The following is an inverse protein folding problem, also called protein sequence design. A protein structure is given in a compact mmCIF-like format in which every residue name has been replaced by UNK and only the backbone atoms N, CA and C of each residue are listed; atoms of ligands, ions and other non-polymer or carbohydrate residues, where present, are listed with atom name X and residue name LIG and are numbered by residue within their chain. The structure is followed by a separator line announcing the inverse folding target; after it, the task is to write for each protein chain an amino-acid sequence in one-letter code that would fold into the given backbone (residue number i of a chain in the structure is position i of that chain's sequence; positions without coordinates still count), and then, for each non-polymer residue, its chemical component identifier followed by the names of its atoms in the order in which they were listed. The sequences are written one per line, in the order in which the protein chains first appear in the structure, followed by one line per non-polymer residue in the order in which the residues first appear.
data_IF_837615469350
#
_entry.id   IF_837615469350
#
_cell.length_a   1.000
_cell.length_b   1.000
_cell.length_c   1.000
_cell.angle_alpha   90.00
_cell.angle_beta   90.00
_cell.angle_gamma   90.00
#
_symmetry.space_group_name_H-M   'P 1'
#
loop_
_entity.id
_entity.type
_entity.pdbx_description
1 polymer ?
#
# COMPACT_ATOMS: atom_id res chain seq x y z
N UNK A 1 2.15 -6.09 -4.41
CA UNK A 1 1.14 -5.66 -4.12
C UNK A 1 1.55 -4.01 -4.26
N UNK A 2 0.27 -3.42 -5.21
CA UNK A 2 0.28 -2.22 -5.37
C UNK A 2 -0.76 -1.28 -5.29
N UNK A 3 -0.59 -0.55 -4.18
CA UNK A 3 -1.83 0.60 -4.08
C UNK A 3 -2.64 1.16 -5.48
N UNK A 4 -1.75 1.75 -6.46
CA UNK A 4 -2.86 1.93 -7.76
C UNK A 4 -3.69 0.74 -8.28
N UNK A 5 -3.70 0.04 -7.92
CA UNK A 5 -4.72 -1.08 -8.33
C UNK A 5 -5.58 -1.23 -7.51
N UNK A 6 -5.76 -1.09 -6.52
CA UNK A 6 -6.64 -0.79 -5.19
C UNK A 6 -7.59 0.51 -5.53
N UNK A 7 -7.53 1.33 -6.22
CA UNK A 7 -8.58 2.79 -5.97
C UNK A 7 -9.96 2.20 -6.86
N UNK A 8 -11.00 2.69 -5.86
CA UNK A 8 -12.36 2.70 -6.95
C UNK A 8 -13.31 3.51 -6.71
N UNK A 9 -14.14 4.26 -7.32
CA UNK A 9 -14.87 5.73 -7.13
C UNK A 9 -16.29 5.03 -7.70
N UNK A 10 -17.55 5.82 -7.22
CA UNK A 10 -18.39 6.30 -7.62
C UNK A 10 -18.58 7.02 -8.68
N UNK A 11 -19.26 6.23 -9.85
CA UNK A 11 -19.50 6.79 -11.21
C UNK A 11 -20.16 8.08 -11.22
N UNK A 12 -20.82 8.67 -10.08
CA UNK A 12 -21.54 9.87 -9.90
C UNK A 12 -20.75 10.75 -9.26
N UNK A 13 -19.54 10.47 -8.43
CA UNK A 13 -18.73 11.46 -7.88
C UNK A 13 -17.72 12.72 -8.56
N UNK A 14 -18.13 12.39 -9.97
CA UNK A 14 -17.29 13.39 -11.07
C UNK A 14 -16.11 13.31 -11.03
N UNK A 15 -15.63 12.13 -9.91
CA UNK A 15 -13.95 11.82 -9.88
C UNK A 15 -13.26 10.96 -11.80
N UNK A 16 -12.34 11.76 -12.21
CA UNK A 16 -11.82 11.01 -13.63
C UNK A 16 -10.66 10.62 -13.65
N UNK A 17 -9.75 11.51 -12.59
CA UNK A 17 -8.01 11.68 -12.51
C UNK A 17 -8.28 11.69 -11.06
N UNK A 18 -6.89 11.04 -11.11
CA UNK A 18 -6.32 11.24 -9.33
C UNK A 18 -6.45 12.76 -9.03
N UNK A 19 -6.26 13.88 -9.83
CA UNK A 19 -6.23 15.17 -9.72
C UNK A 19 -8.27 15.56 -8.75
N UNK A 20 -9.05 14.94 -8.90
CA UNK A 20 -10.33 15.32 -8.57
C UNK A 20 -11.04 13.91 -7.72
N UNK A 21 -9.57 13.87 -7.05
CA UNK A 21 -9.91 13.28 -5.62
C UNK A 21 -9.68 14.43 -4.21
N UNK A 22 -9.03 15.60 -5.09
CA UNK A 22 -9.33 16.63 -3.97
C UNK A 22 -10.86 17.70 -3.88
N UNK A 23 -11.20 17.66 -2.32
CA UNK A 23 -11.87 17.82 -1.89
C UNK A 23 -13.53 16.67 -1.57
N UNK A 24 -12.94 15.57 -2.17
CA UNK A 24 -13.83 14.17 -2.26
C UNK A 24 -13.41 13.50 -0.73
N UNK A 25 -14.80 12.64 -0.39
CA UNK A 25 -14.87 11.68 0.29
C UNK A 25 -14.06 10.17 0.18
N UNK A 26 -12.66 10.43 0.73
CA UNK A 26 -12.17 9.30 0.35
C UNK A 26 -11.61 8.21 0.93
N UNK A 27 -12.15 6.84 1.06
CA UNK A 27 -12.25 5.78 2.46
C UNK A 27 -11.35 5.20 1.99
N UNK A 28 -10.45 4.95 3.44
CA UNK A 28 -9.40 3.65 3.49
C UNK A 28 -9.75 2.61 4.75
N UNK A 29 -9.31 1.67 4.73
CA UNK A 29 -9.26 0.66 5.85
C UNK A 29 -8.76 1.22 7.33
N UNK A 30 -8.06 2.41 7.25
CA UNK A 30 -7.26 2.81 8.28
C UNK A 30 -6.40 3.81 8.02
N UNK A 31 -6.45 5.26 8.76
CA UNK A 31 -5.35 6.22 8.38
C UNK A 31 -3.82 5.78 8.24
N UNK A 32 -3.58 4.86 8.77
CA UNK A 32 -2.59 4.58 9.41
C UNK A 32 -2.26 3.19 8.18
N UNK A 33 -2.63 2.93 7.74
CA UNK A 33 -3.06 1.42 6.57
C UNK A 33 -2.05 1.99 5.40
N UNK A 34 -0.51 0.82 5.41
CA UNK A 34 0.25 0.59 4.23
C UNK A 34 -0.26 1.05 2.97
N UNK A 35 -1.15 0.41 1.96
CA UNK A 35 -2.04 1.27 1.12
C UNK A 35 -2.44 2.11 1.15
N UNK A 36 -2.69 3.06 2.18
CA UNK A 36 -3.35 4.39 2.22
C UNK A 36 -1.99 5.17 2.44
N UNK A 37 -1.03 4.45 2.92
CA UNK A 37 0.17 5.85 3.66
C UNK A 37 0.48 5.85 2.60
N UNK A 38 1.26 4.68 1.78
CA UNK A 38 1.62 4.30 -0.07
C UNK A 38 0.78 5.69 -0.91
N UNK A 39 -0.45 5.06 -0.82
CA UNK A 39 -1.22 5.89 -1.63
C UNK A 39 -1.44 7.40 -1.78
N UNK A 40 -1.17 7.86 -0.24
CA UNK A 40 -1.21 9.04 -0.27
C UNK A 40 -0.11 9.95 -0.47
N UNK A 41 1.19 9.10 -0.25
CA UNK A 41 2.33 9.71 -0.56
C UNK A 41 2.79 9.64 -2.00
N UNK A 42 2.40 8.77 -2.75
CA UNK A 42 2.06 8.73 -4.32
C UNK A 42 1.47 10.03 -5.10
N UNK A 43 0.13 10.17 -4.01
CA UNK A 43 -1.06 11.36 -4.67
C UNK A 43 -0.17 12.90 -4.52
N UNK A 44 0.54 12.73 -3.35
CA UNK A 44 1.24 14.34 -2.70
C UNK A 44 2.42 14.46 -3.68
N UNK A 45 3.31 13.22 -3.75
CA UNK A 45 4.55 13.63 -4.14
C UNK A 45 4.64 13.52 -6.32
N UNK A 46 4.30 12.32 -6.37
CA UNK A 46 4.36 12.08 -8.01
C UNK A 46 2.67 12.81 -8.22
N UNK A 47 1.99 13.01 -8.16
CA UNK A 47 0.82 13.62 -9.09
C UNK A 47 0.49 15.00 -8.24
N UNK A 48 1.74 15.42 -7.63
CA UNK A 48 1.68 16.93 -6.96
C UNK A 48 0.58 17.18 -6.47
N UNK A 49 -0.05 16.67 -5.37
CA UNK A 49 -1.65 17.05 -4.99
C UNK A 49 -1.82 17.00 -3.36
N UNK A 50 -2.41 18.82 -3.04
CA UNK A 50 -2.59 18.94 -1.35
C UNK A 50 -3.77 17.95 -1.25
N UNK A 51 -2.64 16.64 -0.61
CA UNK A 51 -3.83 15.51 -0.16
C UNK A 51 -4.32 15.83 1.41
N UNK A 52 -4.40 16.53 1.92
CA UNK A 52 -4.74 17.47 3.02
C UNK A 52 -6.33 18.27 2.80
N UNK A 53 -6.62 18.42 1.60
CA UNK A 53 -7.37 19.04 0.83
C UNK A 53 -8.58 17.66 0.55
N UNK A 54 -8.05 16.77 0.43
CA UNK A 54 -8.94 15.50 0.58
C UNK A 54 -9.71 15.15 1.78
N UNK A 55 -10.87 14.54 1.90
CA UNK A 55 -11.58 14.14 2.95
C UNK A 55 -11.34 12.89 3.47
N UNK A 56 -10.47 12.59 4.34
CA UNK A 56 -10.12 11.19 4.65
C UNK A 56 -11.00 10.54 5.09
N UNK A 57 -11.73 9.15 4.81
CA UNK A 57 -12.75 8.57 5.51
C UNK A 57 -12.27 7.01 6.34
N UNK A 58 -12.33 7.18 7.09
CA UNK A 58 -11.56 5.83 7.75
C UNK A 58 -12.59 5.48 8.94
N UNK A 59 -12.57 4.28 9.59
CA UNK A 59 -13.07 3.73 11.07
C UNK A 59 -12.95 4.71 11.99
N UNK A 60 -13.29 4.53 13.08
CA UNK A 60 -13.47 5.23 14.25
C UNK A 60 -11.58 4.89 14.99
N UNK A 61 -11.72 3.26 14.76
CA UNK A 61 -10.52 2.79 15.46
C UNK A 61 -9.62 1.76 13.94
N UNK A 62 -8.69 2.38 14.04
CA UNK A 62 -7.68 1.99 12.89
C UNK A 62 -7.43 0.31 12.90
N UNK A 63 -7.48 -0.85 12.24
CA UNK A 63 -7.37 -2.05 12.98
C UNK A 63 -5.69 -2.37 12.46
N UNK A 64 -5.39 -1.22 11.83
CA UNK A 64 -3.80 -2.08 11.54
C UNK A 64 -2.47 -1.19 12.62
N UNK A 65 -3.32 -0.42 13.40
CA UNK A 65 -2.56 0.22 14.54
C UNK A 65 -3.30 0.49 15.61
N UNK A 66 -3.78 -0.84 16.50
CA UNK A 66 -4.66 -0.70 17.58
C UNK A 66 -3.46 -0.93 18.53
N UNK A 67 -4.23 -0.29 19.85
CA UNK A 67 -3.10 0.02 21.01
C UNK A 67 -2.00 1.25 20.55
N UNK A 68 -1.99 1.63 19.44
CA UNK A 68 -1.19 2.43 18.89
C UNK A 68 -1.46 3.81 19.42
N UNK A 69 -0.78 4.70 20.50
CA UNK A 69 -1.06 5.90 20.26
C UNK A 69 -0.50 7.13 19.04
N UNK A 70 -0.87 6.81 17.68
CA UNK A 70 -0.83 8.05 17.00
C UNK A 70 -1.78 9.15 16.42
N UNK A 71 -1.61 10.15 15.50
CA UNK A 71 -2.45 10.57 15.40
C UNK A 71 -2.19 11.64 13.78
N UNK A 72 -2.44 11.51 12.58
CA UNK A 72 -2.42 12.39 11.49
C UNK A 72 -2.01 13.38 11.79
N UNK A 73 -1.02 14.08 10.98
CA UNK A 73 -0.32 15.21 10.83
C UNK A 73 -1.21 16.70 10.63
N UNK A 74 -1.04 17.52 11.41
CA UNK A 74 -1.81 18.68 11.39
C UNK A 74 -2.43 18.73 9.95
N UNK A 75 -3.85 19.21 9.83
CA UNK A 75 -4.30 20.22 8.33
C UNK A 75 -5.19 18.79 7.71
N UNK A 76 -5.09 17.75 8.37
CA UNK A 76 -5.78 16.47 7.38
C UNK A 76 -6.69 16.28 7.78
N UNK A 77 -8.09 16.27 7.18
CA UNK A 77 -9.20 16.13 6.89
C UNK A 77 -9.77 14.70 7.26
N UNK A 78 -9.97 14.52 8.41
CA UNK A 78 -10.49 13.00 8.82
C UNK A 78 -11.83 12.58 9.09
N UNK A 79 -12.80 12.20 8.60
CA UNK A 79 -14.15 11.51 9.10
C UNK A 79 -14.12 10.08 9.09
N UNK A 80 -14.80 9.92 10.01
CA UNK A 80 -14.90 8.67 10.64
C UNK A 80 -16.60 7.60 9.90
N UNK A 81 -16.46 6.75 9.55
CA UNK A 81 -18.01 5.49 9.43
C UNK A 81 -17.72 4.37 10.68
N UNK A 82 -18.39 4.37 10.82
CA UNK A 82 -18.11 2.99 12.23
C UNK A 82 -18.86 1.91 11.34
N UNK A 83 -17.83 0.92 11.57
CA UNK A 83 -17.85 -0.59 10.70
C UNK A 83 -17.46 -0.64 9.55
N UNK A 84 -16.79 0.96 9.26
CA UNK A 84 -16.32 0.92 7.29
C UNK A 84 -15.17 -0.87 7.32
N UNK A 85 -14.59 -0.51 8.54
CA UNK A 85 -12.84 -1.66 7.95
C UNK A 85 -14.01 -2.97 8.08
N UNK A 86 -14.85 -3.57 8.39
CA UNK A 86 -15.56 -4.64 8.65
C UNK A 86 -16.12 -4.65 7.27
N UNK A 87 -16.97 -3.75 6.67
CA UNK A 87 -17.69 -3.36 5.22
C UNK A 87 -16.56 -3.86 4.14
N UNK A 88 -15.24 -2.83 4.44
CA UNK A 88 -14.74 -2.95 3.33
C UNK A 88 -13.22 -4.44 3.40
N UNK A 89 -13.18 -5.00 4.42
CA UNK A 89 -12.21 -5.81 4.77
C UNK A 89 -13.29 -7.26 5.25
N UNK A 90 -13.00 -8.29 4.64
CA UNK A 90 -13.05 -9.90 5.52
C UNK A 90 -12.02 -10.58 5.08
N UNK A 91 -12.69 -11.59 6.17
CA UNK A 91 -11.51 -12.63 5.86
C UNK A 91 -11.15 -13.73 4.30
N UNK A 92 -12.21 -13.12 3.40
CA UNK A 92 -12.26 -13.73 2.06
C UNK A 92 -11.72 -13.04 1.04
N UNK A 93 -11.60 -11.35 1.75
CA UNK A 93 -10.99 -10.09 0.69
C UNK A 93 -11.61 -8.79 0.67
N UNK A 94 -11.45 -7.72 0.06
CA UNK A 94 -11.47 -6.93 0.09
C UNK A 94 -13.36 -6.99 -0.78
N UNK A 95 -14.36 -6.31 -0.66
CA UNK A 95 -15.84 -6.80 -0.84
C UNK A 95 -16.28 -5.41 -1.63
N UNK A 96 -17.51 -5.40 -2.06
CA UNK A 96 -17.99 -4.53 -2.61
C UNK A 96 -18.86 -3.64 -1.41
N UNK A 97 -18.99 -2.58 -1.25
CA UNK A 97 -19.08 -1.15 0.10
C UNK A 97 -19.91 -0.45 -0.31
N UNK A 98 -20.93 -1.05 0.13
CA UNK A 98 -22.43 -0.14 0.11
C UNK A 98 -22.34 1.55 0.35
N UNK A 99 -20.97 1.61 1.32
CA UNK A 99 -20.94 3.40 1.67
C UNK A 99 -20.11 4.05 -0.11
N UNK A 100 -19.65 3.06 -0.72
CA UNK A 100 -19.49 3.20 -1.94
C UNK A 100 -20.16 3.17 -3.20
N UNK A 101 -21.19 2.58 -3.11
CA UNK A 101 -21.95 2.18 -4.46
C UNK A 101 -23.35 3.35 -3.70
N UNK A 102 -23.87 3.64 -2.63
CA UNK A 102 -24.83 4.55 -2.37
C UNK A 102 -24.19 6.18 -2.21
N UNK A 103 -22.71 6.35 -2.53
CA UNK A 103 -22.07 7.70 -2.56
C UNK A 103 -22.42 8.31 -1.24
N UNK A 104 -21.97 7.55 -0.85
CA UNK A 104 -21.44 7.63 1.30
C UNK A 104 -20.25 8.45 1.27
N UNK A 105 -19.77 7.87 0.03
CA UNK A 105 -18.08 7.84 -0.34
C UNK A 105 -17.71 8.16 -1.53
N UNK A 106 -16.82 9.03 -1.81
CA UNK A 106 -16.97 9.06 -3.18
C UNK A 106 -15.82 8.55 -4.22
N UNK A 107 -14.96 7.83 -3.30
CA UNK A 107 -13.63 6.67 -3.67
C UNK A 107 -13.74 6.35 -2.54
N UNK A 108 -12.73 5.39 -3.00
CA UNK A 108 -12.33 3.96 -1.91
C UNK A 108 -10.51 3.75 -2.33
N UNK A 109 -9.81 3.71 -1.65
CA UNK A 109 -8.40 3.05 -2.03
C UNK A 109 -8.31 1.33 -0.66
N UNK A 110 -8.33 0.22 -1.27
CA UNK A 110 -8.07 -1.05 -0.74
C UNK A 110 -7.06 -1.41 -1.39
N UNK A 111 -6.72 -2.61 -0.55
CA UNK A 111 -5.78 -3.43 -0.83
C UNK A 111 -6.11 -4.18 -1.90
N UNK A 112 -4.68 -4.47 -2.65
CA UNK A 112 -4.80 -5.95 -4.03
C UNK A 112 -6.27 -5.84 -4.85
N UNK A 113 -5.90 -5.38 -5.83
CA UNK A 113 -6.69 -5.14 -7.03
C UNK A 113 -7.66 -4.33 -6.58
N UNK A 114 -8.37 -3.98 -5.34
CA UNK A 114 -9.56 -3.18 -5.24
C UNK A 114 -10.47 -4.31 -4.99
N UNK A 115 -11.93 -3.50 -4.08
CA UNK A 115 -13.14 -3.69 -4.38
C UNK A 115 -14.01 -3.93 -6.04
N UNK A 116 -14.36 -5.17 -5.59
CA UNK A 116 -15.05 -5.47 -7.33
C UNK A 116 -16.22 -4.35 -7.89
N UNK A 117 -16.12 -3.75 -8.66
CA UNK A 117 -16.83 -2.81 -9.58
C UNK A 117 -18.26 -3.38 -10.09
N UNK A 118 -19.12 -2.58 -9.71
CA UNK A 118 -20.59 -2.70 -10.40
C UNK A 118 -21.09 -1.88 -11.45
N UNK A 119 -21.97 -1.51 -11.15
CA UNK A 119 -23.45 -0.96 -11.79
C UNK A 119 -23.31 0.48 -11.20
N UNK A 120 -22.89 1.26 -10.64
CA UNK A 120 -22.54 2.63 -10.22
C UNK A 120 -21.13 2.40 -9.30
N UNK A 121 -20.07 1.65 -9.50
CA UNK A 121 -18.84 1.74 -8.83
C UNK A 121 -17.39 1.27 -10.68
N UNK A 122 -16.48 2.32 -11.02
CA UNK A 122 -15.23 1.57 -11.53
C UNK A 122 -14.08 2.19 -10.88
N UNK A 123 -13.22 1.46 -11.70
CA UNK A 123 -11.87 1.62 -11.29
C UNK A 123 -11.32 3.36 -11.36
N UNK A 124 -10.51 4.12 -10.79
CA UNK A 124 -10.18 5.22 -10.74
C UNK A 124 -9.17 5.50 -12.06
N UNK A 125 -8.11 4.27 -11.72
CA UNK A 125 -7.12 4.12 -12.56
C UNK A 125 -7.60 2.88 -14.36
N UNK A 126 -7.74 3.40 -15.31
CA UNK A 126 -8.21 2.38 -16.62
C UNK A 126 -6.94 1.28 -16.77
N UNK A 127 -5.60 1.79 -16.55
CA UNK A 127 -4.64 0.71 -16.47
C UNK A 127 -3.59 0.80 -15.62
N UNK A 128 -3.96 0.01 -14.12
CA UNK A 128 -3.34 0.56 -12.96
C UNK A 128 -1.76 -0.19 -13.20
N UNK A 129 -1.81 -1.19 -13.53
CA UNK A 129 -0.09 -1.70 -13.84
C UNK A 129 0.29 -1.19 -14.94
N UNK A 130 -0.13 -0.44 -15.82
CA UNK A 130 0.45 0.39 -16.65
C UNK A 130 1.29 1.68 -15.54
N UNK A 131 0.38 2.69 -14.92
CA UNK A 131 0.66 3.47 -13.96
C UNK A 131 1.23 3.47 -13.12
N UNK A 132 1.54 2.09 -12.39
CA UNK A 132 2.40 1.56 -11.28
C UNK A 132 3.93 0.97 -12.16
N UNK A 133 3.70 0.39 -13.36
CA UNK A 133 5.41 0.72 -14.28
C UNK A 133 5.66 2.10 -14.20
N UNK A 134 4.93 3.42 -15.17
CA UNK A 134 5.57 4.81 -15.13
C UNK A 134 5.48 5.41 -13.73
N UNK A 135 4.95 4.99 -12.45
CA UNK A 135 5.40 5.22 -10.99
C UNK A 135 6.94 4.74 -10.56
N UNK A 136 7.22 3.64 -10.70
CA UNK A 136 8.36 2.76 -10.61
C UNK A 136 9.15 3.59 -11.52
N UNK A 137 9.19 3.44 -12.73
CA UNK A 137 10.20 4.89 -14.15
C UNK A 137 10.12 5.72 -13.63
N UNK A 138 9.72 6.12 -13.13
CA UNK A 138 10.04 8.12 -13.04
C UNK A 138 10.35 8.30 -12.07
N UNK A 139 10.36 7.44 -10.55
CA UNK A 139 11.27 7.65 -9.43
C UNK A 139 12.10 6.27 -8.64
N UNK A 140 11.85 5.62 -9.27
CA UNK A 140 12.73 4.83 -8.60
C UNK A 140 12.09 3.77 -7.14
N UNK A 141 10.87 4.29 -6.93
CA UNK A 141 10.06 4.13 -6.00
C UNK A 141 9.57 2.60 -6.46
N UNK A 142 9.64 1.42 -5.79
CA UNK A 142 8.66 0.06 -5.72
C UNK A 142 7.83 0.40 -4.45
N UNK A 143 6.68 0.34 -4.33
CA UNK A 143 6.18 -0.34 -3.35
C UNK A 143 6.22 -1.35 -2.54
N UNK A 144 7.03 -1.36 -0.86
CA UNK A 144 7.27 -2.28 -0.38
C UNK A 144 5.94 -2.55 0.27
N UNK A 145 5.22 -3.79 0.61
CA UNK A 145 4.27 -4.36 1.55
C UNK A 145 4.32 -5.25 3.10
N UNK A 146 6.03 -6.23 2.87
CA UNK A 146 6.36 -6.74 3.82
C UNK A 146 7.73 -6.29 4.15
N UNK A 147 7.88 -6.47 5.66
CA UNK A 147 9.37 -6.57 6.16
C UNK A 147 9.43 -7.93 6.85
N UNK A 148 10.49 -8.09 7.22
CA UNK A 148 10.84 -9.32 8.55
C UNK A 148 11.39 -8.37 9.80
N UNK A 149 10.74 -8.73 10.61
CA UNK A 149 10.89 -7.87 11.96
C UNK A 149 11.78 -8.89 13.02
N UNK A 150 12.45 -8.83 13.35
CA UNK A 150 12.92 -9.72 14.68
C UNK A 150 13.22 -8.72 15.91
N UNK A 151 12.69 -8.84 17.19
CA UNK A 151 13.14 -8.23 18.36
C UNK A 151 14.83 -8.23 18.97
N UNK A 152 14.79 -7.04 18.90
CA UNK A 152 16.76 -7.04 19.17
C UNK A 152 17.46 -7.62 20.37
N UNK A 153 16.33 -8.16 21.29
CA UNK A 153 16.44 -9.25 22.23
C UNK A 153 17.01 -10.44 21.84
N UNK A 154 16.15 -10.97 20.74
CA UNK A 154 16.57 -12.27 19.85
C UNK A 154 18.09 -12.29 19.61
N UNK A 155 18.26 -11.10 18.40
CA UNK A 155 19.16 -10.97 18.04
C UNK A 155 20.86 -11.30 18.48
N UNK A 156 20.44 -9.94 19.79
CA UNK A 156 21.36 -10.44 20.44
C UNK A 156 21.68 -12.05 21.33
N UNK A 157 20.83 -12.24 21.66
CA UNK A 157 21.06 -13.87 21.72
C UNK A 157 21.17 -14.89 20.81
N UNK A 158 21.05 -14.34 20.01
CA UNK A 158 21.67 -15.29 18.46
C UNK A 158 21.74 -14.53 17.05
N UNK A 159 23.15 -14.31 17.16
CA UNK A 159 23.92 -12.94 16.38
C UNK A 159 23.90 -13.82 15.23
N UNK A 160 23.59 -14.76 14.77
CA UNK A 160 24.06 -15.01 13.80
C UNK A 160 22.45 -15.74 12.87
N UNK A 161 21.49 -15.62 13.65
CA UNK A 161 20.08 -15.71 13.20
C UNK A 161 19.73 -14.96 12.10
N UNK A 162 19.99 -13.98 12.10
CA UNK A 162 19.77 -12.75 10.90
C UNK A 162 20.42 -13.10 9.71
N UNK A 163 21.91 -13.63 9.61
CA UNK A 163 22.68 -14.27 8.09
C UNK A 163 21.70 -15.27 7.84
N UNK A 164 21.52 -16.54 8.58
CA UNK A 164 21.02 -17.73 8.34
C UNK A 164 18.97 -17.51 7.91
N UNK A 165 18.34 -16.77 8.22
CA UNK A 165 17.28 -16.80 7.89
C UNK A 165 17.25 -16.08 6.46
N UNK A 166 18.21 -14.60 6.51
CA UNK A 166 18.73 -14.13 5.00
C UNK A 166 19.13 -15.40 4.15
N UNK A 167 19.70 -16.32 4.47
CA UNK A 167 20.16 -17.62 3.23
C UNK A 167 18.79 -18.21 2.82
N UNK A 168 18.13 -18.57 4.16
CA UNK A 168 16.99 -19.25 3.99
C UNK A 168 15.86 -18.63 3.23
N UNK A 169 15.93 -17.37 3.09
CA UNK A 169 14.51 -17.25 2.28
C UNK A 169 14.90 -16.51 0.63
N UNK A 170 16.76 -16.54 0.84
CA UNK A 170 17.31 -16.26 -0.61
C UNK A 170 17.01 -17.84 -1.33
N UNK A 171 17.35 -18.95 -0.34
CA UNK A 171 16.93 -20.61 -1.22
C UNK A 171 15.57 -20.56 -1.07
N UNK A 172 14.47 -20.15 -0.39
CA UNK A 172 13.15 -20.17 -0.46
C UNK A 172 12.39 -19.49 -1.96
N UNK A 173 13.41 -18.10 -2.14
CA UNK A 173 12.90 -17.38 -3.36
C UNK A 173 13.46 -18.54 -4.89
N UNK A 174 14.42 -19.23 -4.22
CA UNK A 174 15.21 -20.10 -5.49
C UNK A 174 14.51 -20.99 -6.04
N UNK A 175 14.00 -21.55 -4.93
CA UNK A 175 12.88 -22.78 -4.95
C UNK A 175 11.08 -21.88 -5.72
N UNK A 176 10.61 -20.86 -5.57
CA UNK A 176 10.13 -19.98 -5.77
C UNK A 176 9.94 -19.71 -7.41
N UNK A 177 11.17 -19.61 -7.86
CA UNK A 177 11.03 -19.51 -9.02
C UNK A 177 11.30 -20.74 -10.01
N UNK A 178 12.00 -21.79 -9.54
CA UNK A 178 11.97 -22.70 -10.14
C UNK A 178 10.11 -23.70 -10.44
N UNK A 179 9.53 -23.43 -9.48
CA UNK A 179 8.34 -23.83 -9.30
C UNK A 179 7.46 -23.04 -10.36
N UNK A 180 7.42 -21.81 -10.27
CA UNK A 180 7.01 -20.68 -11.50
C UNK A 180 7.58 -21.30 -12.89
N UNK A 181 8.88 -21.28 -13.21
CA UNK A 181 9.18 -21.94 -14.21
C UNK A 181 8.56 -23.12 -14.65
N UNK A 182 8.12 -23.87 -14.10
CA UNK A 182 7.67 -25.36 -14.22
C UNK A 182 6.31 -25.20 -14.70
N UNK A 183 5.29 -24.63 -13.41
CA UNK A 183 3.98 -24.52 -13.83
C UNK A 183 3.59 -23.63 -14.21
N UNK A 184 4.18 -22.77 -14.90
CA UNK A 184 3.44 -21.53 -15.83
C UNK A 184 3.43 -20.81 -15.15
N UNK A 185 2.41 -19.44 -15.62
CA UNK A 185 2.03 -18.10 -14.89
C UNK A 185 1.38 -18.15 -13.84
N UNK A 186 1.54 -17.59 -12.82
CA UNK A 186 1.09 -16.97 -11.32
C UNK A 186 -0.12 -15.70 -11.38
N UNK A 187 -0.23 -15.67 -10.52
CA UNK A 187 -0.75 -14.08 -10.49
C UNK A 187 0.37 -13.80 -8.96
N UNK A 188 0.05 -13.05 -8.86
CA UNK A 188 0.75 -11.71 -7.59
C UNK A 188 -0.04 -10.84 -7.72
N UNK A 189 -0.78 -10.72 -6.27
CA UNK A 189 -1.89 -9.44 -6.16
C UNK A 189 -2.61 -9.35 -7.24
N UNK A 190 -3.30 -10.02 -7.88
CA UNK A 190 -4.13 -9.68 -9.33
C UNK A 190 -3.24 -9.03 -10.54
N UNK A 191 -2.29 -9.02 -10.59
CA UNK A 191 -1.01 -9.40 -11.83
C UNK A 191 -0.65 -10.01 -11.71
N UNK A 192 -0.49 -11.10 -13.38
CA UNK A 192 0.04 -12.18 -13.80
C UNK A 192 1.40 -12.25 -13.32
N UNK A 193 2.27 -12.89 -13.12
CA UNK A 193 4.24 -13.39 -12.69
C UNK A 193 4.34 -13.08 -13.66
N UNK A 194 4.27 -13.24 -14.98
CA UNK A 194 4.80 -13.27 -16.51
C UNK A 194 4.99 -11.99 -17.00
N UNK A 195 3.69 -11.04 -16.69
CA UNK A 195 3.53 -9.76 -16.69
C UNK A 195 4.73 -8.85 -16.42
N UNK A 196 4.51 -8.98 -14.63
CA UNK A 196 5.78 -8.49 -13.91
C UNK A 196 6.82 -9.01 -14.45
N UNK A 197 7.00 -10.00 -14.41
CA UNK A 197 8.72 -10.22 -14.90
C UNK A 197 8.72 -9.92 -16.05
N UNK A 198 8.56 -9.71 -17.16
CA UNK A 198 8.55 -9.01 -18.59
C UNK A 198 8.63 -6.75 -18.09
N UNK A 199 7.67 -7.06 -17.58
CA UNK A 199 7.62 -4.99 -17.29
C UNK A 199 9.37 -5.19 -16.10
N UNK A 200 10.30 -6.13 -15.93
CA UNK A 200 11.31 -5.87 -14.61
C UNK A 200 10.92 -5.32 -13.26
N UNK A 201 9.51 -5.97 -12.89
CA UNK A 201 8.98 -5.50 -11.75
C UNK A 201 8.28 -6.69 -10.62
N UNK A 202 8.83 -7.69 -11.49
CA UNK A 202 8.37 -9.07 -10.48
C UNK A 202 9.25 -8.48 -8.99
N UNK A 203 8.17 -9.08 -7.47
CA UNK A 203 8.27 -8.70 -6.44
C UNK A 203 9.90 -9.47 -5.81
N UNK A 204 10.92 -10.16 -6.37
CA UNK A 204 11.67 -10.53 -5.50
C UNK A 204 12.68 -10.06 -5.16
N UNK A 205 13.43 -9.16 -5.08
CA UNK A 205 14.90 -8.04 -4.98
C UNK A 205 14.62 -7.83 -3.38
N UNK A 206 15.27 -8.60 -2.78
CA UNK A 206 15.88 -8.82 -1.61
C UNK A 206 16.91 -7.64 -0.79
N UNK A 207 16.91 -7.24 0.51
CA UNK A 207 18.40 -6.44 0.68
C UNK A 207 17.88 -4.65 0.83
N UNK A 208 18.69 -4.11 1.29
CA UNK A 208 18.60 -2.85 2.01
C UNK A 208 18.43 -1.91 0.92
N UNK A 209 19.80 -2.37 -0.20
CA UNK A 209 20.27 -1.54 -1.42
C UNK A 209 19.53 -1.83 -2.15
N UNK A 210 18.70 -2.51 -2.41
CA UNK A 210 17.83 -3.03 -3.48
C UNK A 210 16.62 -2.40 -3.36
N UNK A 211 16.21 -1.95 -1.86
CA UNK A 211 14.85 -1.42 -1.72
C UNK A 211 14.99 0.14 -0.92
N UNK A 212 16.23 0.93 -1.34
CA UNK A 212 16.63 1.93 0.25
C UNK A 212 15.56 3.22 -0.43
N UNK A 213 15.67 3.50 -1.87
CA UNK A 213 14.99 4.53 -2.18
C UNK A 213 13.67 4.36 -2.25
N UNK A 214 13.07 3.17 -1.77
CA UNK A 214 11.76 2.73 -1.55
C UNK A 214 11.88 2.74 0.16
N UNK A 215 12.29 2.26 1.07
CA UNK A 215 12.44 2.60 2.25
C UNK A 215 12.60 3.87 2.61
N UNK A 216 13.38 5.06 2.00
CA UNK A 216 13.63 6.03 2.40
C UNK A 216 11.95 6.91 2.11
N UNK A 217 11.23 6.56 0.88
CA UNK A 217 9.96 7.11 0.61
C UNK A 217 8.98 6.64 1.69
N UNK A 218 8.84 5.45 2.04
CA UNK A 218 7.64 5.24 3.09
C UNK A 218 8.21 6.01 4.25
N UNK A 219 9.62 5.66 4.91
CA UNK A 219 9.83 6.42 6.28
C UNK A 219 9.46 7.97 5.89
N UNK A 220 9.88 8.32 5.01
CA UNK A 220 9.42 10.21 4.68
C UNK A 220 7.67 9.98 4.71
N UNK A 221 7.07 9.17 3.80
CA UNK A 221 5.42 9.33 3.67
C UNK A 221 4.90 9.49 5.22
N UNK A 222 5.31 8.53 5.86
CA UNK A 222 5.07 8.02 7.39
C UNK A 222 5.25 9.39 8.26
N UNK A 223 6.29 9.74 7.94
CA UNK A 223 6.71 11.15 9.01
C UNK A 223 5.78 12.21 8.70
N UNK A 224 5.70 12.61 7.33
CA UNK A 224 5.01 13.54 6.95
C UNK A 224 3.42 13.76 6.99
N UNK A 225 2.82 12.66 7.14
CA UNK A 225 1.82 12.51 7.47
C UNK A 225 1.32 12.08 9.32
N UNK A 226 2.64 11.71 10.11
CA UNK A 226 2.32 11.89 11.73
C UNK A 226 1.74 10.15 11.92
N UNK A 227 2.38 9.61 11.83
CA UNK A 227 2.35 8.00 12.03
C UNK A 227 3.39 7.64 12.41
N UNK A 228 4.51 8.11 12.15
CA UNK A 228 5.96 8.02 13.09
C UNK A 228 6.41 9.35 13.41
N UNK A 229 6.89 9.83 14.64
CA UNK A 229 6.93 10.91 15.18
C UNK A 229 9.01 11.24 14.85
N UNK A 230 9.54 10.28 14.55
CA UNK A 230 11.06 10.70 14.10
C UNK A 230 11.20 10.42 13.01
N UNK A 231 11.98 10.87 11.85
CA UNK A 231 12.14 10.68 10.59
C UNK A 231 13.52 9.85 10.65
N UNK A 232 13.45 8.44 10.69
CA UNK A 232 14.28 7.13 10.95
C UNK A 232 15.21 7.46 9.70
N UNK A 233 16.95 7.29 9.35
CA UNK A 233 17.61 6.73 8.38
C UNK A 233 17.15 5.31 8.39
N UNK A 234 17.33 4.90 7.31
CA UNK A 234 17.25 3.53 6.94
C UNK A 234 17.93 2.52 7.93
N UNK A 235 19.36 3.27 8.17
CA UNK A 235 20.33 2.09 9.15
C UNK A 235 20.04 1.80 10.46
N UNK A 236 18.99 2.72 11.00
CA UNK A 236 18.61 3.00 12.16
C UNK A 236 17.61 1.50 12.52
N UNK A 237 16.50 1.08 11.09
CA UNK A 237 15.48 0.35 11.35
C UNK A 237 15.93 -1.49 11.11
N UNK A 238 17.17 -1.28 10.68
CA UNK A 238 17.80 -2.53 10.40
C UNK A 238 19.09 -3.15 10.37
N UNK A 239 19.49 -4.12 10.72
CA UNK A 239 20.13 -4.98 11.03
C UNK A 239 21.22 -5.15 9.87
N UNK A 240 22.50 -4.57 9.97
CA UNK A 240 23.59 -4.39 9.09
C UNK A 240 24.62 -5.14 9.85
#
# INVERSE_FOLDING_TARGET
FFPQLGTTVNKDSGINSPADLVGKRVAVCGFGYNPAAWMRGILQHYYTLPVKEIIWVADSEDPFLTGLDYKPADGYIVETIDGLSEELMTAKGVHQVAALEEGRIDALIAPGGGAPTDGNTRRLLNDPVKQLSDFVAATGIYPINTVMTMRRSTVEANPGLPAALMTAFNQARSLYHAELAADGPGDHMGVGTEQLSDMGLFPDAYGIEANRTSLEAIIGYCYEQGLIRTHFAVEELFCI
#
